data_IF_237086495107
#
_entry.id   IF_237086495107
#
_cell.length_a   1.000
_cell.length_b   1.000
_cell.length_c   1.000
_cell.angle_alpha   90.00
_cell.angle_beta   90.00
_cell.angle_gamma   90.00
#
_symmetry.space_group_name_H-M   'P 1'
#
loop_
_entity.id
_entity.type
_entity.pdbx_description
1 polymer ?
#
# COMPACT_ATOMS: atom_id res chain seq x y z
N UNK A 1 -21.94 -0.91 -5.09
CA UNK A 1 -21.19 -0.31 -6.21
C UNK A 1 -19.81 -0.96 -6.13
N UNK A 2 -18.98 -1.35 -7.25
CA UNK A 2 -17.81 -1.61 -6.99
C UNK A 2 -17.12 -0.09 -6.41
N UNK A 3 -16.16 -0.45 -5.30
CA UNK A 3 -15.40 0.87 -4.82
C UNK A 3 -14.09 0.35 -5.45
N UNK A 4 -12.95 1.87 -6.02
CA UNK A 4 -11.47 1.49 -6.70
C UNK A 4 -11.12 1.84 -5.54
N UNK A 5 -10.15 1.08 -5.74
CA UNK A 5 -8.84 0.53 -5.06
C UNK A 5 -7.12 1.32 -5.96
N UNK A 6 -6.95 2.84 -5.45
CA UNK A 6 -6.23 3.15 -6.37
C UNK A 6 -4.73 2.94 -5.74
N UNK A 7 -3.73 2.51 -7.09
CA UNK A 7 -1.93 2.22 -7.09
C UNK A 7 -1.41 3.04 -7.68
N UNK A 8 -0.85 3.65 -7.20
CA UNK A 8 -0.04 4.78 -7.52
C UNK A 8 0.93 4.81 -8.57
N UNK A 9 1.43 4.81 -9.17
CA UNK A 9 2.15 5.30 -10.18
C UNK A 9 3.26 6.21 -10.62
N UNK A 10 5.05 5.60 -10.35
CA UNK A 10 5.37 6.50 -10.83
C UNK A 10 6.83 5.62 -11.50
N UNK A 11 7.70 6.68 -12.12
CA UNK A 11 9.18 6.01 -12.39
C UNK A 11 9.77 5.61 -10.90
N UNK A 12 10.65 4.11 -11.34
CA UNK A 12 11.23 3.83 -10.57
C UNK A 12 10.02 3.02 -9.32
N UNK A 13 8.71 3.25 -9.40
CA UNK A 13 8.21 2.29 -8.16
C UNK A 13 8.38 0.63 -8.01
N UNK A 14 8.49 0.13 -7.17
CA UNK A 14 9.56 -1.15 -7.03
C UNK A 14 8.10 -2.42 -7.20
N UNK A 15 8.15 -3.29 -7.92
CA UNK A 15 7.14 -4.32 -8.63
C UNK A 15 7.12 -4.94 -7.45
N UNK A 16 7.32 -5.75 -6.78
CA UNK A 16 7.14 -6.81 -5.91
C UNK A 16 6.34 -6.57 -4.27
N UNK A 17 6.50 -4.82 -4.50
CA UNK A 17 6.09 -4.56 -2.79
C UNK A 17 4.54 -5.01 -3.05
N UNK A 18 3.87 -4.60 -3.99
CA UNK A 18 2.26 -3.91 -4.19
C UNK A 18 1.73 -5.78 -4.59
N UNK A 19 2.28 -6.60 -5.27
CA UNK A 19 1.52 -7.48 -6.01
C UNK A 19 0.64 -8.08 -5.45
N UNK A 20 1.12 -8.84 -4.35
CA UNK A 20 0.29 -10.25 -3.70
C UNK A 20 -1.05 -9.11 -2.98
N UNK A 21 -1.05 -7.95 -2.68
CA UNK A 21 -2.28 -6.87 -2.28
C UNK A 21 -2.92 -6.66 -4.01
N UNK A 22 -2.45 -6.21 -4.56
CA UNK A 22 -3.78 -5.49 -5.73
C UNK A 22 -3.96 -7.18 -6.94
N UNK A 23 -3.27 -8.58 -6.74
CA UNK A 23 -3.70 -9.44 -7.05
C UNK A 23 -5.25 -10.58 -6.17
N UNK A 24 -4.70 -10.01 -5.11
CA UNK A 24 -6.59 -10.59 -4.42
C UNK A 24 -7.52 -9.34 -3.99
N UNK A 25 -7.27 -8.03 -4.22
CA UNK A 25 -8.12 -7.01 -4.40
C UNK A 25 -8.89 -7.24 -5.76
N UNK A 26 -7.98 -7.37 -6.54
CA UNK A 26 -8.75 -7.57 -8.30
C UNK A 26 -9.20 -8.66 -8.27
N UNK A 27 -8.83 -10.29 -7.86
CA UNK A 27 -9.29 -11.38 -8.40
C UNK A 27 -10.48 -12.03 -7.12
N UNK A 28 -11.71 -12.05 -7.59
CA UNK A 28 -12.59 -12.31 -6.94
C UNK A 28 -12.59 -13.65 -5.92
N UNK A 29 -11.42 -14.48 -6.48
CA UNK A 29 -11.10 -15.85 -5.69
C UNK A 29 -11.14 -15.59 -3.61
N UNK A 30 -11.72 -16.14 -3.08
CA UNK A 30 -11.70 -15.90 -1.71
C UNK A 30 -12.48 -14.81 -1.53
N UNK A 31 -12.90 -14.07 -1.84
CA UNK A 31 -13.48 -13.03 -1.61
C UNK A 31 -14.24 -13.07 -1.11
N UNK A 32 -15.09 -12.53 0.52
CA UNK A 32 -16.33 -12.19 0.73
C UNK A 32 -17.34 -11.81 0.31
N UNK A 33 -17.17 -10.79 -0.71
CA UNK A 33 -17.62 -10.25 -1.53
C UNK A 33 -17.41 -9.89 -3.27
N UNK A 34 -16.96 -10.68 -3.63
CA UNK A 34 -16.48 -10.86 -4.90
C UNK A 34 -17.38 -9.93 -6.38
N UNK A 35 -16.42 -9.28 -6.81
CA UNK A 35 -16.13 -8.06 -7.28
C UNK A 35 -16.58 -6.59 -6.44
N UNK A 36 -16.62 -6.63 -5.55
CA UNK A 36 -16.80 -5.22 -4.93
C UNK A 36 -15.52 -4.09 -4.56
N UNK A 37 -14.63 -4.74 -5.21
CA UNK A 37 -13.32 -4.11 -5.65
C UNK A 37 -13.02 -4.26 -6.97
N UNK A 38 -12.48 -2.86 -7.31
CA UNK A 38 -11.76 -3.40 -8.47
C UNK A 38 -10.01 -2.27 -8.25
N UNK A 39 -9.07 -2.83 -9.08
CA UNK A 39 -7.55 -1.89 -8.77
C UNK A 39 -7.40 -0.83 -10.32
N UNK A 40 -7.30 0.27 -10.08
CA UNK A 40 -7.11 1.30 -11.03
C UNK A 40 -5.60 2.01 -10.58
N UNK A 41 -4.87 2.01 -12.08
CA UNK A 41 -3.75 2.85 -11.42
C UNK A 41 -3.45 4.35 -12.01
N UNK A 42 -2.95 5.09 -10.56
CA UNK A 42 -3.20 6.93 -10.77
C UNK A 42 -1.55 7.04 -10.74
N UNK A 43 -1.51 8.03 -11.85
CA UNK A 43 -0.05 8.40 -12.35
C UNK A 43 -0.46 9.93 -12.16
N UNK A 44 0.37 11.21 -12.01
CA UNK A 44 1.05 12.52 -11.67
C UNK A 44 0.67 12.84 -13.48
N UNK A 45 0.54 12.05 -14.40
CA UNK A 45 0.03 12.59 -15.80
C UNK A 45 -0.60 11.25 -16.24
N UNK A 46 -1.28 11.58 -17.85
CA UNK A 46 -1.36 10.18 -18.53
C UNK A 46 -0.16 9.38 -19.41
N UNK A 47 0.85 10.13 -18.82
CA UNK A 47 2.13 9.09 -19.54
C UNK A 47 2.32 8.02 -19.44
N UNK A 48 2.95 7.26 -19.59
CA UNK A 48 3.78 5.77 -19.10
C UNK A 48 4.83 5.90 -18.23
N UNK A 49 4.96 5.42 -16.89
CA UNK A 49 6.42 5.10 -16.38
C UNK A 49 6.94 4.22 -16.36
N UNK A 50 8.08 4.21 -15.86
CA UNK A 50 8.69 2.76 -15.54
C UNK A 50 9.29 2.19 -14.49
N UNK A 51 8.66 1.00 -14.26
CA UNK A 51 8.68 0.35 -13.28
C UNK A 51 10.57 0.46 -13.08
N UNK A 52 10.81 -0.18 -11.08
CA UNK A 52 12.09 -0.22 -11.12
C UNK A 52 12.78 -1.89 -11.92
N UNK A 53 12.28 -2.58 -11.89
CA UNK A 53 12.39 -4.01 -12.95
C UNK A 53 12.04 -3.95 -14.21
N UNK A 54 11.58 -2.62 -14.54
CA UNK A 54 11.62 -2.41 -16.26
C UNK A 54 10.26 -2.26 -16.83
N UNK A 55 9.52 -2.32 -16.38
CA UNK A 55 7.68 -2.56 -17.06
C UNK A 55 7.54 -1.44 -16.98
N UNK A 56 6.77 -1.40 -18.08
CA UNK A 56 6.17 0.29 -18.77
C UNK A 56 4.56 0.05 -18.16
N UNK A 57 4.25 0.83 -17.62
CA UNK A 57 2.64 0.96 -16.84
C UNK A 57 2.04 2.39 -17.49
N UNK A 58 0.90 2.18 -17.97
CA UNK A 58 -0.16 3.20 -18.17
C UNK A 58 -1.10 3.71 -17.37
N UNK A 59 -1.42 4.65 -16.74
CA UNK A 59 -1.73 5.26 -15.46
C UNK A 59 -3.05 5.09 -16.40
N UNK A 60 -4.19 4.72 -15.28
CA UNK A 60 -5.51 4.86 -15.92
C UNK A 60 -5.98 6.05 -15.72
N UNK A 61 -5.92 6.46 -14.75
CA UNK A 61 -5.68 7.83 -14.49
C UNK A 61 -4.84 8.73 -13.87
N UNK A 62 -5.07 10.23 -13.62
CA UNK A 62 -4.34 11.01 -12.96
C UNK A 62 -4.65 11.42 -11.50
N UNK A 63 -3.17 11.84 -10.44
CA UNK A 63 -4.03 12.40 -9.54
C UNK A 63 -4.90 13.64 -9.14
N UNK A 64 -5.10 14.30 -10.08
CA UNK A 64 -6.19 15.39 -10.39
C UNK A 64 -7.16 15.30 -10.82
N UNK A 65 -7.59 14.26 -11.01
CA UNK A 65 -9.08 13.48 -11.75
C UNK A 65 -9.32 12.72 -10.30
N UNK A 66 -8.25 12.46 -9.48
CA UNK A 66 -8.90 11.55 -8.11
C UNK A 66 -9.39 11.99 -7.03
N UNK A 67 -10.64 11.54 -6.52
CA UNK A 67 -11.24 12.23 -5.46
C UNK A 67 -11.15 11.02 -4.56
N UNK A 68 -10.90 11.56 -3.49
CA UNK A 68 -10.81 10.41 -2.34
C UNK A 68 -12.00 9.81 -1.90
N UNK A 69 -13.39 10.36 -1.79
CA UNK A 69 -14.34 9.84 -1.65
C UNK A 69 -14.85 8.80 -2.09
N UNK A 70 -13.96 8.74 -3.82
CA UNK A 70 -14.86 7.91 -5.12
C UNK A 70 -13.75 6.26 -4.43
N UNK A 71 -12.71 6.58 -3.52
CA UNK A 71 -11.81 5.29 -3.38
C UNK A 71 -12.27 4.64 -2.19
N UNK A 72 -11.74 3.72 -2.52
CA UNK A 72 -11.33 2.52 -1.24
C UNK A 72 -10.39 2.63 -0.35
N UNK A 73 -9.21 3.18 -0.82
CA UNK A 73 -7.78 2.97 -0.82
C UNK A 73 -6.93 3.57 -1.52
N UNK A 74 -5.81 3.80 -1.13
CA UNK A 74 -4.47 4.54 -2.11
C UNK A 74 -3.35 3.86 -1.25
N UNK A 75 -2.50 3.50 -2.39
CA UNK A 75 -1.29 2.46 -2.28
C UNK A 75 -0.88 2.73 -2.54
N UNK A 76 1.04 3.00 -1.93
CA UNK A 76 2.14 3.83 -3.09
C UNK A 76 3.28 2.79 -2.29
N UNK A 77 3.73 2.29 -3.20
CA UNK A 77 4.83 1.49 -3.38
C UNK A 77 6.65 2.66 -2.88
N UNK A 78 7.34 1.62 -2.87
CA UNK A 78 8.69 1.91 -2.45
C UNK A 78 9.39 2.47 -3.83
N UNK A 79 10.04 3.25 -4.27
CA UNK A 79 10.61 3.90 -4.90
C UNK A 79 11.75 5.00 -4.62
N UNK A 80 12.57 5.34 -5.77
CA UNK A 80 13.99 6.00 -5.59
C UNK A 80 13.89 7.25 -5.21
N UNK A 81 12.52 8.15 -6.14
CA UNK A 81 11.88 9.42 -6.09
C UNK A 81 11.14 10.00 -4.93
N UNK A 82 11.60 9.43 -3.52
CA UNK A 82 10.73 9.69 -2.52
C UNK A 82 11.32 11.20 -1.71
N UNK A 83 12.54 11.48 -2.22
CA UNK A 83 12.83 12.93 -1.73
C UNK A 83 13.04 13.82 -2.17
N UNK A 84 12.24 13.58 -3.13
CA UNK A 84 12.59 14.45 -4.95
C UNK A 84 11.18 15.17 -4.86
N UNK A 85 10.91 16.23 -5.89
CA UNK A 85 9.85 17.43 -5.46
C UNK A 85 8.42 16.12 -6.23
N UNK A 86 9.27 15.11 -7.60
CA UNK A 86 8.58 14.48 -8.20
C UNK A 86 6.97 13.52 -7.03
N UNK A 87 8.07 13.15 -6.12
CA UNK A 87 7.04 12.60 -5.00
C UNK A 87 6.20 13.25 -4.35
N UNK A 88 6.02 14.47 -4.87
CA UNK A 88 5.65 14.89 -3.92
C UNK A 88 4.39 15.56 -3.85
N UNK A 89 3.31 15.29 -5.36
CA UNK A 89 2.12 15.62 -5.61
C UNK A 89 1.24 14.16 -4.72
N UNK A 90 2.17 13.09 -4.86
CA UNK A 90 1.55 11.72 -4.37
C UNK A 90 1.21 11.49 -3.07
N UNK A 91 2.63 12.07 -2.68
CA UNK A 91 2.47 12.27 -0.73
C UNK A 91 1.15 13.24 -0.29
N UNK A 92 0.96 14.68 -0.70
CA UNK A 92 -0.39 15.57 -1.12
C UNK A 92 -1.63 14.60 -1.22
N UNK A 93 -1.72 13.90 -2.51
CA UNK A 93 -2.73 13.04 -2.52
C UNK A 93 -3.02 12.03 -1.33
N UNK A 94 -2.24 11.48 -0.86
CA UNK A 94 -1.91 11.02 0.42
C UNK A 94 -2.48 11.19 1.34
N UNK A 95 -2.26 12.98 2.21
CA UNK A 95 -2.38 13.39 2.98
C UNK A 95 -4.20 13.92 2.35
N UNK A 96 -4.81 14.17 1.26
CA UNK A 96 -6.25 14.49 1.02
C UNK A 96 -7.01 12.99 0.91
N UNK A 97 -6.50 11.71 1.10
CA UNK A 97 -7.19 10.28 1.51
C UNK A 97 -7.31 9.87 2.76
N UNK A 98 -5.90 10.57 3.79
CA UNK A 98 -6.27 10.20 5.14
C UNK A 98 -7.20 11.58 5.50
N UNK A 99 -7.17 12.45 4.81
CA UNK A 99 -8.11 13.74 5.69
C UNK A 99 -9.23 13.42 5.00
N UNK A 100 -9.98 12.73 4.07
CA UNK A 100 -11.29 12.05 4.00
C UNK A 100 -11.51 11.07 4.72
N UNK A 101 -10.76 10.70 5.88
CA UNK A 101 -10.80 8.96 5.96
C UNK A 101 -11.18 7.89 5.43
N UNK A 102 -10.48 8.05 4.21
CA UNK A 102 -10.00 7.00 3.25
C UNK A 102 -8.67 6.29 3.17
N UNK A 103 -8.15 4.94 3.54
CA UNK A 103 -7.21 4.39 3.51
C UNK A 103 -5.74 4.36 3.02
N UNK A 104 -4.93 4.69 3.45
CA UNK A 104 -3.68 4.86 2.80
C UNK A 104 -2.96 3.54 3.02
N UNK A 105 -1.97 3.27 2.08
CA UNK A 105 -1.25 1.98 2.47
C UNK A 105 0.40 2.29 1.33
N UNK A 106 1.48 2.71 2.68
CA UNK A 106 2.28 3.31 2.11
C UNK A 106 3.92 1.94 2.27
N UNK A 107 4.87 1.43 1.64
CA UNK A 107 6.16 0.46 1.89
C UNK A 107 7.12 1.02 1.28
N UNK A 108 8.28 0.57 2.50
CA UNK A 108 9.60 0.74 1.48
C UNK A 108 9.82 2.86 1.57
N UNK A 109 10.44 2.70 0.22
CA UNK A 109 10.95 4.41 0.63
C UNK A 109 9.49 5.36 0.50
N UNK A 110 8.63 5.14 0.29
CA UNK A 110 7.16 5.63 0.19
C UNK A 110 7.49 6.16 1.26
N UNK A 111 7.14 5.94 2.32
CA UNK A 111 7.43 6.06 3.78
C UNK A 111 8.56 7.31 4.24
N UNK A 112 9.19 7.33 3.60
CA UNK A 112 10.45 8.23 3.33
C UNK A 112 9.35 9.78 3.00
N UNK A 113 9.22 9.57 1.91
CA UNK A 113 7.90 10.79 1.63
C UNK A 113 7.35 11.38 2.30
N UNK A 114 6.60 9.73 3.19
CA UNK A 114 5.23 10.67 3.85
C UNK A 114 5.72 11.01 5.16
N UNK A 115 7.08 10.14 5.96
CA UNK A 115 7.74 11.26 6.91
C UNK A 115 7.91 12.38 6.72
N UNK A 116 8.83 12.97 5.12
CA UNK A 116 8.99 14.31 4.88
C UNK A 116 7.64 15.31 4.63
N UNK A 117 6.75 14.82 4.32
CA UNK A 117 5.51 15.75 4.19
C UNK A 117 4.68 15.41 5.98
N UNK A 118 5.26 14.81 6.77
CA UNK A 118 4.54 14.89 8.25
C UNK A 118 3.76 13.65 8.60
N UNK A 119 3.34 12.83 7.87
CA UNK A 119 1.61 12.03 7.95
C UNK A 119 1.93 11.05 9.20
N UNK A 120 3.72 10.67 9.34
CA UNK A 120 3.98 9.73 10.38
C UNK A 120 3.70 10.22 11.55
N UNK A 121 4.23 12.10 11.79
CA UNK A 121 4.28 12.65 13.22
C UNK A 121 3.42 12.30 14.56
N UNK A 122 2.31 11.82 13.84
CA UNK A 122 1.26 11.57 14.76
C UNK A 122 0.48 9.98 14.83
N UNK A 123 0.70 9.09 14.30
CA UNK A 123 0.97 7.80 13.90
C UNK A 123 1.84 6.96 14.05
N UNK A 124 1.48 5.95 14.78
CA UNK A 124 2.58 4.74 15.26
C UNK A 124 2.41 4.14 13.21
N UNK A 125 3.98 4.00 13.36
CA UNK A 125 4.36 3.31 11.77
C UNK A 125 5.37 2.24 11.77
N UNK A 126 5.69 1.98 10.70
CA UNK A 126 7.32 1.28 10.49
C UNK A 126 7.81 1.61 9.08
N UNK A 127 9.27 1.18 8.62
CA UNK A 127 9.75 1.47 7.36
C UNK A 127 10.80 0.43 7.69
N UNK A 128 12.00 0.43 6.30
CA UNK A 128 12.89 0.05 6.27
C UNK A 128 13.88 -0.13 7.68
N UNK A 129 13.88 1.12 8.22
CA UNK A 129 15.17 0.98 9.00
C UNK A 129 14.30 2.62 10.07
N UNK A 130 14.60 2.49 11.08
CA UNK A 130 14.59 3.90 12.01
C UNK A 130 15.42 4.73 11.73
N UNK A 131 16.48 4.26 11.41
CA UNK A 131 17.69 5.44 11.04
C UNK A 131 17.11 5.97 9.52
N UNK A 132 17.07 5.38 8.63
CA UNK A 132 16.20 5.61 7.47
C UNK A 132 15.44 6.97 7.49
N UNK A 133 14.32 6.73 8.11
CA UNK A 133 13.22 8.06 8.47
C UNK A 133 13.84 8.77 9.27
N UNK A 134 14.46 8.73 10.40
CA UNK A 134 15.39 9.74 10.96
C UNK A 134 16.45 10.20 10.54
N UNK A 135 17.08 10.06 9.43
CA UNK A 135 17.87 10.89 8.20
C UNK A 135 17.19 11.91 7.66
N UNK A 136 15.85 11.70 7.72
CA UNK A 136 15.19 12.82 7.35
C UNK A 136 14.32 14.32 8.05
N UNK A 137 14.82 13.68 9.86
CA UNK A 137 14.72 14.92 10.14
C UNK A 137 13.12 14.85 10.80
N UNK A 138 11.99 13.96 10.66
CA UNK A 138 10.57 13.85 10.34
C UNK A 138 10.34 13.93 12.67
N UNK A 139 9.28 14.35 12.64
CA UNK A 139 8.93 14.58 14.27
C UNK A 139 8.14 13.17 14.79
N UNK A 140 8.18 11.95 13.92
CA UNK A 140 7.48 11.30 14.49
C UNK A 140 8.46 9.86 15.33
N UNK A 141 9.55 10.08 15.30
CA UNK A 141 10.23 8.92 15.73
C UNK A 141 10.39 8.17 16.66
N UNK A 142 9.25 8.61 17.92
CA UNK A 142 8.95 8.38 19.09
C UNK A 142 7.71 7.20 18.73
N UNK A 143 7.20 7.29 17.42
CA UNK A 143 6.13 6.61 17.38
C UNK A 143 6.62 5.29 16.52
N UNK A 144 7.96 5.02 15.92
CA UNK A 144 8.34 3.98 15.30
C UNK A 144 7.93 2.49 16.07
N UNK A 145 7.19 1.34 15.39
CA UNK A 145 7.51 0.35 15.83
C UNK A 145 8.12 -0.81 14.76
N UNK A 146 9.56 -1.18 15.62
CA UNK A 146 10.57 -2.80 14.83
C UNK A 146 9.25 -3.67 14.02
N UNK A 147 8.66 -3.75 13.62
CA UNK A 147 7.28 -4.60 13.42
C UNK A 147 7.41 -4.56 11.39
N UNK A 148 7.09 -6.13 10.75
CA UNK A 148 7.29 -5.71 9.39
C UNK A 148 6.54 -4.72 8.72
N UNK A 149 5.04 -4.57 9.11
CA UNK A 149 3.95 -3.57 8.62
C UNK A 149 3.62 -3.02 10.15
N UNK A 150 2.88 -2.16 10.00
CA UNK A 150 1.94 -1.08 11.21
C UNK A 150 0.59 -0.80 10.19
N UNK A 151 -0.34 -0.77 11.27
CA UNK A 151 -1.52 -0.26 10.94
C UNK A 151 -2.08 0.78 12.32
N UNK A 152 -2.28 1.90 12.02
CA UNK A 152 -2.39 3.08 12.59
C UNK A 152 -3.58 3.86 12.02
N UNK A 153 -4.89 3.98 12.63
CA UNK A 153 -5.81 4.06 11.96
C UNK A 153 -6.76 3.89 10.67
N UNK A 154 -5.91 4.97 9.64
CA UNK A 154 -6.23 4.95 7.98
C UNK A 154 -5.05 4.41 7.15
N UNK A 155 -3.91 4.82 8.06
CA UNK A 155 -2.26 4.37 7.47
C UNK A 155 -1.81 2.89 7.85
N UNK A 156 -1.41 2.81 6.99
CA UNK A 156 -0.78 1.17 6.93
C UNK A 156 0.66 1.41 6.35
N UNK A 157 1.82 1.62 6.92
CA UNK A 157 2.95 1.41 6.60
C UNK A 157 3.82 0.24 6.66
N UNK A 158 4.63 0.14 5.99
CA UNK A 158 5.50 -1.56 5.62
C UNK A 158 6.69 -1.35 5.34
N UNK A 159 7.87 -2.42 5.74
CA UNK A 159 8.96 -2.66 5.61
C UNK A 159 9.05 -2.89 4.02
N UNK A 160 10.11 -2.74 3.02
CA UNK A 160 10.41 -3.49 2.04
C UNK A 160 11.17 -4.74 1.56
N UNK A 161 11.21 -5.40 3.01
CA UNK A 161 11.25 -7.07 3.14
C UNK A 161 9.96 -7.80 3.32
N UNK A 162 9.00 -7.04 3.75
CA UNK A 162 8.10 -7.71 4.20
C UNK A 162 6.42 -7.26 3.41
N UNK A 163 6.36 -7.45 2.20
CA UNK A 163 5.42 -7.34 0.99
C UNK A 163 4.23 -8.00 1.33
N UNK A 164 4.03 -9.12 2.12
CA UNK A 164 3.19 -10.47 2.45
C UNK A 164 2.64 -9.67 3.64
N UNK A 165 3.13 -9.11 4.69
CA UNK A 165 2.95 -8.25 6.01
C UNK A 165 2.28 -7.03 5.88
N UNK A 166 2.92 -6.27 4.42
CA UNK A 166 1.94 -5.03 4.19
C UNK A 166 0.53 -5.47 3.66
N UNK A 167 0.70 -7.12 2.64
CA UNK A 167 -0.76 -7.51 1.62
C UNK A 167 -1.62 -7.44 3.05
N UNK A 168 -1.59 -8.41 4.09
CA UNK A 168 -1.59 -8.94 5.17
C UNK A 168 -3.10 -7.81 5.23
N UNK A 169 -2.31 -6.23 5.77
CA UNK A 169 -3.29 -5.53 6.72
C UNK A 169 -3.83 -4.72 5.83
N UNK A 170 -3.59 -4.80 4.45
CA UNK A 170 -4.08 -4.10 3.24
C UNK A 170 -5.34 -4.89 3.52
N UNK A 171 -5.44 -5.85 3.20
CA UNK A 171 -6.28 -7.16 2.93
C UNK A 171 -7.43 -7.23 4.17
N UNK A 172 -6.77 -6.94 5.66
CA UNK A 172 -7.25 -6.76 6.75
C UNK A 172 -8.54 -5.40 6.78
N UNK A 173 -7.91 -4.66 6.28
CA UNK A 173 -8.36 -3.42 6.39
C UNK A 173 -9.57 -2.86 5.64
N UNK A 174 -9.73 -3.44 4.19
CA UNK A 174 -10.59 -3.28 3.33
C UNK A 174 -11.78 -5.04 3.80
N UNK A 175 -11.58 -5.40 4.54
CA UNK A 175 -12.43 -6.64 4.62
C UNK A 175 -12.39 -8.11 3.74
N UNK A 176 -11.53 -7.70 2.72
CA UNK A 176 -11.36 -8.50 1.31
C UNK A 176 -11.84 -10.28 1.63
N UNK A 177 -11.04 -10.41 2.64
CA UNK A 177 -11.45 -11.90 2.85
C UNK A 177 -12.11 -12.09 4.13
N UNK A 178 -12.46 -13.52 4.61
CA UNK A 178 -13.27 -13.56 6.15
C UNK A 178 -12.19 -13.73 6.88
N UNK A 179 -12.07 -13.86 8.72
CA UNK A 179 -10.53 -13.68 9.14
C UNK A 179 -9.89 -15.24 9.29
N UNK A 180 -11.02 -16.11 9.15
CA UNK A 180 -10.30 -17.44 8.72
C UNK A 180 -9.48 -17.62 7.13
N UNK A 181 -10.31 -17.17 6.24
CA UNK A 181 -9.45 -17.42 5.05
C UNK A 181 -8.31 -16.45 4.96
N UNK A 182 -8.45 -15.35 5.58
CA UNK A 182 -6.81 -14.05 5.94
C UNK A 182 -6.06 -14.93 6.58
N UNK A 183 -6.52 -15.45 7.83
CA UNK A 183 -5.34 -16.43 8.20
C UNK A 183 -4.82 -17.81 7.45
N UNK A 184 -5.94 -18.16 7.05
CA UNK A 184 -5.29 -19.48 5.85
C UNK A 184 -4.54 -18.72 4.64
N UNK A 185 -4.62 -17.83 4.39
CA UNK A 185 -3.81 -17.19 3.67
C UNK A 185 -2.52 -16.38 4.40
N UNK A 186 -2.79 -16.06 5.21
CA UNK A 186 -1.25 -15.62 5.79
C UNK A 186 -0.34 -16.49 6.10
N UNK A 187 -0.83 -18.12 6.73
CA UNK A 187 -0.26 -19.28 6.90
C UNK A 187 0.65 -19.81 5.43
N UNK A 188 -0.24 -19.89 4.04
CA UNK A 188 0.55 -20.22 3.23
C UNK A 188 1.38 -19.28 2.68
N UNK A 189 1.45 -17.64 2.52
CA UNK A 189 2.26 -16.76 1.89
C UNK A 189 3.29 -16.17 2.94
N UNK A 190 3.01 -15.92 3.97
CA UNK A 190 3.69 -15.59 5.02
C UNK A 190 4.59 -16.80 6.09
N UNK A 191 4.32 -17.31 6.55
CA UNK A 191 4.18 -18.77 7.13
C UNK A 191 5.34 -19.42 6.48
N UNK A 192 5.15 -19.63 4.80
CA UNK A 192 5.17 -21.06 3.56
C UNK A 192 4.90 -22.25 4.61
N UNK A 193 3.72 -21.98 4.93
CA UNK A 193 3.49 -23.75 5.50
C UNK A 193 2.33 -23.84 4.41
N UNK A 194 2.19 -24.95 3.64
CA UNK A 194 1.62 -25.72 2.61
C UNK A 194 -0.07 -25.73 3.18
N UNK A 195 -0.17 -26.43 4.63
CA UNK A 195 -1.53 -26.18 5.69
C UNK A 195 -2.48 -25.10 4.86
N UNK A 196 -1.76 -23.57 4.53
CA UNK A 196 -2.78 -22.84 4.60
C UNK A 196 -2.99 -23.13 2.76
N UNK A 197 -2.67 -23.55 2.06
CA UNK A 197 -2.79 -23.55 0.35
C UNK A 197 -4.42 -25.16 1.02
N UNK A 198 -4.32 -26.22 1.55
CA UNK A 198 -5.45 -27.15 1.94
C UNK A 198 -6.36 -26.65 2.30
N UNK A 199 -6.10 -25.27 3.52
CA UNK A 199 -7.16 -24.31 4.14
C UNK A 199 -7.79 -23.42 3.25
N UNK A 200 -7.45 -22.40 2.33
CA UNK A 200 -7.83 -22.22 0.73
C UNK A 200 -8.77 -22.67 0.01
N UNK A 201 -8.37 -24.18 -0.21
CA UNK A 201 -9.17 -24.67 -1.45
C UNK A 201 -10.15 -25.71 -0.61
N UNK A 202 -10.12 -25.81 0.64
CA UNK A 202 -11.32 -26.07 1.36
C UNK A 202 -12.54 -25.08 1.44
N UNK A 203 -12.49 -23.63 0.83
CA UNK A 203 -13.00 -22.73 1.66
C UNK A 203 -14.13 -22.63 -0.08
#
# INVERSE_FOLDING_TARGET
>A
MTETVHVAVYDTFVDWEIGLAIDHINKPMWQREPGRFTVATVGATASPIVTMGGMRVVPDTTLDVVRPQDSAMLILAGNDIWNTEQFSPFAAKARDFLAAGVPVAAICGATGGLAMAGLLDDRAHTSNAAEFLNSVGYAGGHLYRDEPAVTDRDLITGAANAPVHFAREILERLDVFAPGVLASWFKLYGDRDPAGFYELMAE
#
